data_IF_918430438962
#
_entry.id   IF_918430438962
#
_cell.length_a   1.000
_cell.length_b   1.000
_cell.length_c   1.000
_cell.angle_alpha   90.00
_cell.angle_beta   90.00
_cell.angle_gamma   90.00
#
_symmetry.space_group_name_H-M   'P 1'
#
loop_
_entity.id
_entity.type
_entity.pdbx_description
1 polymer ?
#
# COMPACT_ATOMS: atom_id res chain seq x y z
N UNK A 1 2.08 -2.25 -5.56
CA UNK A 1 1.24 -1.31 -6.83
C UNK A 1 1.05 0.18 -5.99
N UNK A 2 1.01 -0.16 -4.64
CA UNK A 2 0.48 0.39 -3.38
C UNK A 2 0.76 2.20 -3.86
N UNK A 3 2.25 2.23 -4.27
CA UNK A 3 2.77 3.42 -3.88
C UNK A 3 2.71 4.28 -5.07
N UNK A 4 2.77 3.82 -6.58
CA UNK A 4 2.18 4.43 -7.54
C UNK A 4 0.79 4.84 -7.65
N UNK A 5 -0.08 4.26 -6.87
CA UNK A 5 -1.44 4.67 -6.59
C UNK A 5 -1.52 5.81 -5.87
N UNK A 6 -0.59 6.12 -4.66
CA UNK A 6 -0.66 6.78 -4.14
C UNK A 6 -0.11 8.27 -4.34
N UNK A 7 0.78 8.05 -5.13
CA UNK A 7 1.77 9.78 -6.38
C UNK A 7 0.41 9.98 -7.10
N UNK A 8 -0.12 8.87 -7.83
CA UNK A 8 -1.04 9.61 -8.43
C UNK A 8 -2.61 10.12 -8.43
N UNK A 9 -3.04 9.30 -7.30
CA UNK A 9 -4.70 9.67 -6.57
C UNK A 9 -4.41 10.56 -5.72
N UNK A 10 -3.35 10.36 -4.73
CA UNK A 10 -3.06 11.45 -2.99
C UNK A 10 -3.57 10.42 -2.40
N UNK A 11 -3.62 10.73 -1.32
CA UNK A 11 -3.89 9.91 0.10
C UNK A 11 -5.75 10.20 0.10
N UNK A 12 -6.33 9.13 0.33
CA UNK A 12 -7.76 9.35 0.49
C UNK A 12 -8.51 8.47 -0.81
N UNK A 13 -8.12 8.64 -1.84
CA UNK A 13 -9.15 7.41 -2.82
C UNK A 13 -8.48 6.35 -2.70
N UNK A 14 -8.83 5.40 -1.71
CA UNK A 14 -8.60 4.15 -1.76
C UNK A 14 -9.17 3.13 -2.95
N UNK A 15 -10.26 3.60 -3.24
CA UNK A 15 -11.34 2.90 -4.07
C UNK A 15 -10.65 3.01 -5.60
N UNK A 16 -10.06 4.44 -5.81
CA UNK A 16 -9.20 4.69 -7.39
C UNK A 16 -7.99 4.06 -7.13
N UNK A 17 -7.09 3.46 -6.24
CA UNK A 17 -6.07 2.93 -5.63
C UNK A 17 -6.68 1.15 -5.95
N UNK A 18 -7.14 0.98 -4.95
CA UNK A 18 -7.45 -0.33 -5.79
C UNK A 18 -8.24 -0.76 -6.94
N UNK A 19 -8.91 -0.27 -7.45
CA UNK A 19 -9.58 -0.48 -8.90
C UNK A 19 -8.38 0.09 -9.91
N UNK A 20 -7.80 0.33 -9.70
CA UNK A 20 -6.72 1.05 -11.41
C UNK A 20 -4.96 0.79 -11.08
N UNK A 21 -4.69 0.46 -9.40
CA UNK A 21 -3.12 0.02 -9.10
C UNK A 21 -3.43 -1.42 -8.88
N UNK A 22 -4.52 -1.40 -7.64
CA UNK A 22 -4.21 -2.64 -6.86
C UNK A 22 -5.16 -3.73 -7.33
N UNK A 23 -5.52 -4.15 -8.19
CA UNK A 23 -6.84 -4.96 -9.03
C UNK A 23 -7.21 -5.87 -7.71
N UNK A 24 -5.92 -6.91 -7.75
CA UNK A 24 -5.85 -7.77 -6.95
C UNK A 24 -6.63 -7.38 -5.43
N UNK A 25 -6.78 -6.34 -4.95
CA UNK A 25 -7.25 -6.62 -3.27
C UNK A 25 -8.09 -5.13 -3.65
N UNK A 26 -9.39 -5.35 -2.82
CA UNK A 26 -10.33 -4.61 -2.58
C UNK A 26 -10.82 -3.62 -1.95
N UNK A 27 -10.78 -2.73 -1.91
CA UNK A 27 -10.82 -1.09 -1.46
C UNK A 27 -10.33 -0.78 0.20
N UNK A 28 -11.24 -1.66 0.87
CA UNK A 28 -11.16 -2.51 2.36
C UNK A 28 -9.79 -2.58 2.69
N UNK A 29 -8.91 -3.74 2.06
CA UNK A 29 -7.79 -3.92 2.21
C UNK A 29 -6.79 -3.27 2.43
N UNK A 30 -7.41 -2.46 0.65
CA UNK A 30 -5.95 -0.91 0.61
C UNK A 30 -6.02 -0.11 1.76
N UNK A 31 -7.19 0.23 2.43
CA UNK A 31 -7.47 1.21 3.61
C UNK A 31 -6.72 0.58 5.08
N UNK A 32 -7.16 -0.32 4.83
CA UNK A 32 -6.15 -1.47 5.87
C UNK A 32 -4.88 -1.26 6.41
N UNK A 33 -3.86 -1.47 4.77
CA UNK A 33 -3.19 -1.56 4.34
C UNK A 33 -2.26 0.14 4.47
N UNK A 34 -3.08 1.18 4.08
CA UNK A 34 -3.10 2.44 4.48
C UNK A 34 -2.45 2.54 5.69
N UNK A 35 -3.68 2.18 6.21
CA UNK A 35 -3.56 2.65 8.28
C UNK A 35 -2.13 2.01 8.77
N UNK A 36 -1.97 1.02 8.03
CA UNK A 36 -0.53 0.25 9.21
C UNK A 36 0.65 0.65 8.07
N UNK A 37 0.66 1.00 6.84
CA UNK A 37 1.61 1.96 5.88
C UNK A 37 2.00 3.00 6.62
N UNK A 38 0.86 4.09 7.37
CA UNK A 38 1.49 5.25 7.81
C UNK A 38 1.73 5.19 9.14
N UNK A 39 1.17 4.12 9.88
CA UNK A 39 0.81 4.12 11.57
C UNK A 39 2.37 3.01 11.55
N UNK A 40 2.87 2.67 10.66
CA UNK A 40 4.14 1.63 10.99
C UNK A 40 5.27 1.92 10.66
N UNK A 41 5.88 2.74 10.52
CA UNK A 41 7.39 3.75 10.18
C UNK A 41 8.10 2.95 11.59
N UNK A 42 8.09 1.59 11.82
CA UNK A 42 9.35 1.60 12.82
C UNK A 42 10.63 1.43 12.21
N UNK A 43 11.76 1.82 12.40
CA UNK A 43 13.22 1.85 12.19
C UNK A 43 13.58 0.55 11.76
N UNK A 44 13.44 0.00 10.12
CA UNK A 44 13.83 -0.94 9.27
C UNK A 44 14.57 -0.55 8.21
N UNK A 45 14.92 1.07 8.60
CA UNK A 45 15.97 1.43 6.83
C UNK A 45 17.05 0.34 7.46
N UNK A 46 17.29 -0.83 6.74
CA UNK A 46 18.20 -1.59 6.95
C UNK A 46 18.42 -2.67 5.62
N UNK A 47 18.92 -2.59 4.66
CA UNK A 47 18.67 -3.35 3.37
C UNK A 47 18.82 -4.96 3.53
N UNK A 48 18.22 -5.99 2.94
CA UNK A 48 18.21 -7.25 2.70
C UNK A 48 16.67 -8.37 3.33
N UNK A 49 15.93 -7.84 3.63
CA UNK A 49 15.39 -9.16 4.04
C UNK A 49 13.51 -8.49 3.81
N UNK A 50 13.26 -9.29 2.57
CA UNK A 50 12.36 -8.52 2.07
C UNK A 50 11.47 -10.61 1.67
N UNK A 51 10.62 -10.70 3.21
CA UNK A 51 9.99 -11.80 2.91
C UNK A 51 8.82 -11.68 1.65
N UNK A 52 8.63 -12.07 0.81
CA UNK A 52 8.10 -12.22 -0.33
C UNK A 52 6.81 -12.80 -0.33
N UNK A 53 6.12 -12.44 1.16
CA UNK A 53 4.60 -12.64 1.40
C UNK A 53 3.86 -11.57 0.97
N UNK A 54 4.54 -10.59 -0.08
CA UNK A 54 3.25 -10.28 -1.30
C UNK A 54 2.36 -9.62 -1.04
N UNK A 55 3.05 -8.30 -1.29
CA UNK A 55 2.31 -7.28 -2.24
C UNK A 55 0.93 -6.58 -1.98
N UNK A 56 0.52 -5.42 -1.44
CA UNK A 56 -0.04 -4.76 -1.52
C UNK A 56 0.89 -3.84 -3.16
#
# INVERSE_FOLDING_TARGET
>A
MFLLGLQKLGKGDWRGIACNYVISRTPTQVASHAQKYFIGKPIYLGERDVPACLIL
#
